data_IF_428349637441
#
_entry.id   IF_428349637441
#
_cell.length_a   1.000
_cell.length_b   1.000
_cell.length_c   1.000
_cell.angle_alpha   90.00
_cell.angle_beta   90.00
_cell.angle_gamma   90.00
#
_symmetry.space_group_name_H-M   'P 1'
#
loop_
_entity.id
_entity.type
_entity.pdbx_description
1 polymer ?
#
# COMPACT_ATOMS: atom_id res chain seq x y z
N UNK A 1 6.32 10.33 -0.48
CA UNK A 1 5.11 9.38 0.07
C UNK A 1 4.35 8.19 -1.40
N UNK A 2 4.10 7.46 -1.05
CA UNK A 2 4.08 5.95 -2.28
C UNK A 2 2.74 5.96 -1.57
N UNK A 3 1.76 6.19 -2.54
CA UNK A 3 0.27 5.45 -2.70
C UNK A 3 0.10 3.64 -3.61
N UNK A 4 -0.04 2.90 -3.11
CA UNK A 4 -0.24 1.81 -3.92
C UNK A 4 -1.36 0.94 -3.86
N UNK A 5 -2.12 0.38 -4.95
CA UNK A 5 -3.23 0.07 -5.32
C UNK A 5 -2.87 -0.78 -6.02
N UNK A 6 -3.45 -1.89 -5.67
CA UNK A 6 -3.07 -3.15 -6.33
C UNK A 6 -5.03 -4.07 -6.66
N UNK A 7 -4.92 -5.03 -7.58
CA UNK A 7 -5.67 -5.67 -7.81
C UNK A 7 -5.20 -7.47 -8.49
N UNK A 8 -5.65 -8.10 -7.41
CA UNK A 8 -4.65 -9.45 -7.21
C UNK A 8 -6.06 -10.78 -7.18
N UNK A 9 -6.39 -11.11 -8.15
CA UNK A 9 -7.38 -12.49 -8.08
C UNK A 9 -7.04 -13.06 -6.93
N UNK A 10 -5.96 -13.82 -6.74
CA UNK A 10 -5.84 -15.00 -5.98
C UNK A 10 -5.97 -14.52 -4.64
N UNK A 11 -6.96 -14.59 -3.90
CA UNK A 11 -6.93 -14.21 -2.29
C UNK A 11 -6.06 -14.92 -1.49
N UNK A 12 -5.41 -15.32 -1.65
CA UNK A 12 -4.32 -16.37 -1.32
C UNK A 12 -2.75 -14.88 -1.10
N UNK A 13 -2.18 -15.10 -2.35
CA UNK A 13 -1.38 -13.83 -3.12
C UNK A 13 -1.78 -12.38 -2.37
N UNK A 14 -2.90 -12.19 -2.60
CA UNK A 14 -3.64 -10.95 -2.60
C UNK A 14 -3.01 -10.95 -0.74
N UNK A 15 -3.22 -11.59 0.51
CA UNK A 15 -3.43 -11.33 1.76
C UNK A 15 -1.50 -11.06 1.82
N UNK A 16 -0.92 -12.23 1.07
CA UNK A 16 0.30 -12.71 1.33
C UNK A 16 1.11 -10.86 1.35
N UNK A 17 0.34 -10.14 0.13
CA UNK A 17 0.99 -8.91 -0.20
C UNK A 17 0.34 -7.81 0.51
N UNK A 18 -0.87 -7.82 1.11
CA UNK A 18 -1.22 -7.23 1.97
C UNK A 18 -0.48 -6.63 2.69
N UNK A 19 0.18 -8.45 3.51
CA UNK A 19 0.84 -8.56 5.02
C UNK A 19 2.37 -7.95 4.56
N UNK A 20 2.62 -7.97 3.69
CA UNK A 20 4.30 -7.85 3.26
C UNK A 20 4.11 -5.96 3.41
N UNK A 21 2.92 -5.57 2.47
CA UNK A 21 2.87 -3.61 2.49
C UNK A 21 2.97 -3.44 4.43
N UNK A 22 1.74 -4.03 5.04
CA UNK A 22 1.73 -4.00 6.51
C UNK A 22 2.84 -3.82 7.38
N UNK A 23 4.66 -4.95 6.67
CA UNK A 23 5.11 -5.08 7.74
C UNK A 23 5.97 -4.12 7.19
N UNK A 24 6.26 -3.40 6.25
CA UNK A 24 6.85 -2.70 5.71
C UNK A 24 5.96 -0.91 6.00
N UNK A 25 5.21 -1.06 7.31
CA UNK A 25 4.84 0.14 8.08
C UNK A 25 4.13 0.60 6.50
N UNK A 26 3.39 0.53 5.44
CA UNK A 26 2.29 0.66 5.01
C UNK A 26 0.66 0.76 5.79
N UNK A 27 0.09 1.85 5.46
CA UNK A 27 -1.07 2.22 6.13
C UNK A 27 -2.15 1.83 5.24
N UNK A 28 -3.06 0.92 5.08
CA UNK A 28 -4.37 0.68 4.72
C UNK A 28 -5.42 2.22 4.93
N UNK A 29 -5.77 2.60 3.07
CA UNK A 29 -6.41 3.77 2.86
C UNK A 29 -7.94 2.68 2.73
N UNK A 30 -7.87 2.10 1.80
CA UNK A 30 -9.10 1.67 1.35
C UNK A 30 -8.47 -0.07 0.74
N UNK A 31 -9.56 -0.89 0.78
CA UNK A 31 -9.42 -1.90 0.33
C UNK A 31 -8.58 -2.03 -0.85
N UNK A 32 -6.99 -2.63 -0.67
CA UNK A 32 -6.17 -2.71 -2.16
C UNK A 32 -5.60 -1.40 -2.27
N UNK A 33 -5.61 -0.16 -1.28
CA UNK A 33 -4.95 0.53 -1.25
C UNK A 33 -4.22 1.02 -0.26
N UNK A 34 -2.89 1.12 0.04
CA UNK A 34 -2.26 1.48 0.77
C UNK A 34 -1.39 2.64 0.77
N UNK A 35 -1.08 3.54 1.54
CA UNK A 35 -0.06 4.60 1.61
C UNK A 35 1.48 4.78 2.73
N UNK A 36 2.74 4.86 1.99
CA UNK A 36 3.89 4.55 2.87
C UNK A 36 4.11 6.25 3.15
N UNK A 37 4.78 6.63 3.69
CA UNK A 37 5.77 7.32 3.95
C UNK A 37 6.78 7.00 4.75
N UNK A 38 8.26 7.15 4.29
CA UNK A 38 8.86 6.17 5.34
C UNK A 38 10.23 6.52 4.43
N UNK A 39 11.46 6.14 5.23
CA UNK A 39 13.14 6.64 4.52
C UNK A 39 13.27 5.91 3.62
N UNK A 40 13.87 6.78 2.63
CA UNK A 40 13.86 6.46 0.51
C UNK A 40 14.79 4.65 1.34
N UNK A 41 15.73 4.33 2.30
CA UNK A 41 16.18 3.13 2.37
C UNK A 41 14.91 1.78 2.54
N UNK A 42 13.70 2.42 3.56
CA UNK A 42 12.53 1.17 3.05
C UNK A 42 11.85 1.22 2.45
N UNK A 43 11.70 2.01 1.17
CA UNK A 43 10.85 2.55 0.35
C UNK A 43 11.66 1.81 -1.10
N UNK A 44 12.75 1.70 -0.94
CA UNK A 44 13.78 1.34 -1.73
C UNK A 44 13.77 -0.54 -1.51
N UNK A 45 13.41 -0.93 -0.37
CA UNK A 45 13.44 -2.24 -0.25
C UNK A 45 12.26 -3.23 0.02
N UNK A 46 11.25 -2.09 0.01
CA UNK A 46 9.53 -1.97 -0.35
C UNK A 46 9.58 -2.47 -2.23
N UNK A 47 10.21 -1.50 -2.65
CA UNK A 47 9.71 -1.68 -4.05
C UNK A 47 10.75 -2.86 -4.92
N UNK A 48 11.56 -3.84 -3.83
CA UNK A 48 12.45 -4.77 -4.90
C UNK A 48 11.58 -5.53 -4.48
N UNK A 49 10.79 -5.75 -2.65
CA UNK A 49 9.89 -6.84 -2.60
C UNK A 49 8.49 -6.99 -3.59
N UNK A 50 8.09 -5.79 -4.20
CA UNK A 50 6.69 -5.88 -4.67
C UNK A 50 7.28 -6.01 -6.33
N UNK A 51 8.72 -5.91 -6.77
CA UNK A 51 9.22 -6.28 -8.07
C UNK A 51 8.82 -8.02 -7.96
N UNK A 52 9.42 -8.45 -6.72
CA UNK A 52 9.37 -10.11 -6.59
C UNK A 52 7.91 -10.56 -6.26
N UNK A 53 7.14 -9.85 -5.57
CA UNK A 53 5.97 -10.04 -6.11
C UNK A 53 5.14 -10.22 -7.56
N UNK A 54 5.39 -9.07 -7.49
CA UNK A 54 5.01 -9.04 -9.05
C UNK A 54 5.01 -10.10 -10.28
N UNK A 55 5.99 -11.01 -9.88
CA UNK A 55 6.57 -12.03 -10.67
C UNK A 55 6.09 -13.45 -10.81
N UNK A 56 4.99 -13.79 -10.03
CA UNK A 56 3.93 -14.32 -9.23
C UNK A 56 2.42 -13.69 -10.01
N UNK A 57 2.17 -12.81 -10.37
CA UNK A 57 1.05 -11.92 -11.18
C UNK A 57 0.75 -13.48 -12.26
N UNK A 58 -0.70 -13.36 -12.33
CA UNK A 58 -1.35 -14.02 -13.07
C UNK A 58 -1.73 -12.95 -14.25
N UNK A 59 -2.27 -12.98 -15.50
CA UNK A 59 -2.54 -11.93 -16.38
C UNK A 59 -3.58 -10.85 -15.81
N UNK A 60 -4.58 -11.09 -14.73
CA UNK A 60 -5.48 -10.11 -14.57
C UNK A 60 -4.86 -9.24 -13.39
N UNK A 61 -3.82 -9.41 -13.00
CA UNK A 61 -3.44 -8.90 -11.46
C UNK A 61 -2.44 -7.50 -11.69
N UNK A 62 -2.23 -6.60 -11.25
CA UNK A 62 -1.73 -5.66 -11.06
C UNK A 62 -1.02 -4.60 -10.11
N UNK A 63 -0.53 -3.69 -9.88
CA UNK A 63 -0.27 -2.95 -9.00
C UNK A 63 0.20 -1.83 -9.84
N UNK A 64 -0.14 -0.80 -9.18
CA UNK A 64 0.05 0.76 -9.40
C UNK A 64 0.56 1.41 -8.47
N UNK A 65 1.77 2.36 -8.31
CA UNK A 65 2.22 2.97 -7.31
C UNK A 65 2.51 4.52 -7.76
N UNK A 66 1.75 5.40 -6.84
CA UNK A 66 2.01 6.31 -7.51
C UNK A 66 2.54 7.01 -6.28
N UNK A 67 3.73 8.43 -6.78
CA UNK A 67 4.63 8.85 -5.49
C UNK A 67 4.26 10.67 -5.72
N UNK A 68 3.01 10.79 -4.39
CA UNK A 68 3.00 11.97 -4.37
C UNK A 68 3.10 13.10 -3.20
N UNK A 69 2.82 13.60 -3.07
CA UNK A 69 2.89 14.48 -1.94
C UNK A 69 2.24 14.40 -1.05
N UNK A 70 1.83 14.30 -0.04
CA UNK A 70 1.38 13.99 1.61
C UNK A 70 0.49 15.43 1.47
N UNK A 71 0.79 16.38 1.40
CA UNK A 71 -0.34 17.44 1.51
C UNK A 71 -1.06 17.63 -0.05
N UNK A 72 -0.99 16.97 -0.59
CA UNK A 72 -2.17 16.96 -2.22
C UNK A 72 -2.63 15.50 -2.05
N UNK A 73 -2.71 14.93 -0.98
CA UNK A 73 -3.68 13.52 -0.77
C UNK A 73 -4.65 13.75 -0.42
N UNK A 74 -5.86 13.89 -0.46
CA UNK A 74 -7.16 13.83 0.50
C UNK A 74 -8.26 12.97 0.52
N UNK A 75 -8.03 12.65 1.60
CA UNK A 75 -8.97 11.86 2.54
C UNK A 75 -10.05 12.09 3.17
N UNK A 76 -11.42 11.18 2.62
CA UNK A 76 -12.22 11.23 3.19
C UNK A 76 -13.09 9.93 3.91
N UNK A 77 -13.77 10.11 4.85
CA UNK A 77 -14.40 8.98 5.23
C UNK A 77 -13.86 8.39 5.90
N UNK A 78 -13.62 7.03 6.20
CA UNK A 78 -13.01 5.78 6.50
C UNK A 78 -11.73 5.32 5.61
N UNK A 79 -11.17 6.55 4.54
CA UNK A 79 -9.73 6.76 3.89
C UNK A 79 -8.39 7.75 4.81
N UNK A 80 -9.19 7.79 6.02
CA UNK A 80 -8.41 9.16 7.09
C UNK A 80 -8.11 7.88 7.51
N UNK A 81 -6.50 7.84 8.08
CA UNK A 81 -6.32 6.73 8.65
C UNK A 81 -5.48 7.87 10.04
N UNK A 82 -5.94 6.59 11.13
CA UNK A 82 -5.40 6.85 12.40
C UNK A 82 -4.84 5.77 12.65
N UNK A 83 -3.28 5.59 13.09
CA UNK A 83 -2.17 5.09 13.58
C UNK A 83 -2.91 5.11 14.88
N UNK A 84 -3.60 6.54 15.31
CA UNK A 84 -3.64 6.60 17.17
C UNK A 84 -4.37 6.31 17.29
N UNK A 85 -4.86 6.42 18.12
CA UNK A 85 -6.65 5.74 18.68
C UNK A 85 -7.10 7.39 18.76
N UNK A 86 -7.16 8.63 17.68
CA UNK A 86 -7.83 9.58 18.05
C UNK A 86 -8.98 8.93 17.46
N UNK A 87 -9.51 9.48 17.78
CA UNK A 87 -11.40 9.27 17.51
C UNK A 87 -11.72 10.52 16.70
N UNK A 88 -12.17 10.52 16.36
CA UNK A 88 -12.39 11.36 15.50
C UNK A 88 -13.83 11.34 15.86
N UNK A 89 -13.64 11.61 15.41
CA UNK A 89 -14.32 11.97 15.82
C UNK A 89 -15.80 12.29 14.66
#
# INVERSE_FOLDING_TARGET
>A
MLVISYDISNTKLRNKFSKMLTKHDAIRLQFSVYEVNNTNRVIENLMVLIDDFAKNFDGGDSVIIFDVSAVKLKKYGNAIHRDVDIVYL
#
